data_IF_079394597284
#
_entry.id   IF_079394597284
#
_cell.length_a   1.000
_cell.length_b   1.000
_cell.length_c   1.000
_cell.angle_alpha   90.00
_cell.angle_beta   90.00
_cell.angle_gamma   90.00
#
_symmetry.space_group_name_H-M   'P 1'
#
loop_
_entity.id
_entity.type
_entity.pdbx_description
1 polymer ?
#
# COMPACT_ATOMS: atom_id res chain seq x y z
N UNK A 1 13.80 -9.66 13.88
CA UNK A 1 13.45 -8.36 13.39
C UNK A 1 14.25 -8.36 11.98
N UNK A 2 13.84 -8.41 10.96
CA UNK A 2 14.70 -7.74 9.55
C UNK A 2 14.83 -6.53 9.76
N UNK A 3 16.05 -6.20 10.84
CA UNK A 3 16.72 -5.16 10.31
C UNK A 3 17.18 -4.99 8.80
N UNK A 4 16.77 -4.06 8.13
CA UNK A 4 16.57 -3.94 6.31
C UNK A 4 18.49 -3.56 6.67
N UNK A 5 19.25 -4.00 5.64
CA UNK A 5 20.67 -3.90 5.23
C UNK A 5 21.28 -2.86 5.40
N UNK A 6 22.25 -2.95 5.73
CA UNK A 6 22.64 -0.80 4.77
C UNK A 6 22.84 -0.51 3.65
N UNK A 7 22.52 -1.20 3.18
CA UNK A 7 22.72 -1.15 1.32
C UNK A 7 21.21 -0.90 1.05
N UNK A 8 20.17 -1.73 1.29
CA UNK A 8 19.11 -1.97 1.39
C UNK A 8 18.47 0.09 2.23
N UNK A 9 19.03 0.20 2.74
CA UNK A 9 18.72 1.50 3.54
C UNK A 9 19.62 3.14 2.73
N UNK A 10 20.67 2.17 1.75
CA UNK A 10 21.41 3.19 1.24
C UNK A 10 20.58 3.46 -0.55
N UNK A 11 19.97 2.46 -0.80
CA UNK A 11 19.46 2.24 -1.76
C UNK A 11 17.97 2.72 -2.05
N UNK A 12 17.32 2.79 -0.97
CA UNK A 12 15.90 3.38 -0.61
C UNK A 12 16.47 5.03 -0.70
N UNK A 13 17.13 5.56 -0.18
CA UNK A 13 18.04 7.20 0.45
C UNK A 13 17.72 7.78 -0.48
N UNK A 14 18.55 7.08 -1.52
CA UNK A 14 19.46 7.44 -3.18
C UNK A 14 18.28 7.15 -4.20
N UNK A 15 17.24 6.57 -4.17
CA UNK A 15 15.85 6.31 -4.58
C UNK A 15 15.18 7.64 -4.38
N UNK A 16 14.73 8.03 -3.48
CA UNK A 16 13.97 9.18 -2.31
C UNK A 16 14.53 10.33 -3.22
N UNK A 17 15.52 10.79 -3.14
CA UNK A 17 16.37 11.93 -3.74
C UNK A 17 16.24 11.82 -5.04
N UNK A 18 16.26 10.90 -5.64
CA UNK A 18 15.68 11.05 -7.32
C UNK A 18 14.39 11.02 -7.66
N UNK A 19 13.20 10.55 -6.53
CA UNK A 19 12.33 10.63 -6.85
C UNK A 19 11.34 12.08 -6.53
N UNK A 20 11.97 13.06 -5.67
CA UNK A 20 12.06 14.60 -5.63
C UNK A 20 12.47 14.84 -6.61
N UNK A 21 13.02 14.72 -7.56
CA UNK A 21 13.69 15.37 -8.91
C UNK A 21 12.35 15.79 -9.70
N UNK A 22 12.75 17.17 -10.19
CA UNK A 22 11.47 17.41 -10.88
C UNK A 22 11.56 16.81 -12.39
N UNK A 23 12.44 16.22 -12.67
CA UNK A 23 12.41 15.32 -13.66
C UNK A 23 11.19 13.98 -13.47
N UNK A 24 11.26 13.14 -12.59
CA UNK A 24 10.78 12.45 -12.07
C UNK A 24 8.81 12.84 -12.23
N UNK A 25 8.62 14.08 -11.93
CA UNK A 25 7.29 14.77 -11.87
C UNK A 25 6.79 15.04 -13.43
N UNK A 26 7.86 15.67 -13.78
CA UNK A 26 7.81 15.80 -15.44
C UNK A 26 7.77 14.71 -16.56
N UNK A 27 8.05 13.77 -16.16
CA UNK A 27 7.93 12.21 -16.94
C UNK A 27 6.32 12.02 -16.49
N UNK A 28 5.76 12.12 -15.26
CA UNK A 28 4.71 11.64 -14.54
C UNK A 28 3.43 12.62 -15.16
N UNK A 29 3.61 13.99 -15.10
CA UNK A 29 2.68 14.87 -16.31
C UNK A 29 2.45 14.72 -17.72
N UNK A 30 3.73 14.47 -18.09
CA UNK A 30 4.12 14.39 -19.20
C UNK A 30 3.23 13.17 -20.06
N UNK A 31 3.14 12.18 -19.22
CA UNK A 31 2.31 10.79 -19.48
C UNK A 31 1.06 10.85 -18.79
N UNK A 32 0.59 11.70 -18.06
CA UNK A 32 -0.60 12.04 -17.27
C UNK A 32 -0.81 10.28 -16.53
N UNK A 33 0.45 9.81 -16.28
CA UNK A 33 0.39 8.44 -15.19
C UNK A 33 1.31 8.31 -14.56
N UNK A 34 1.24 7.56 -13.30
CA UNK A 34 2.45 7.62 -12.44
C UNK A 34 3.27 6.71 -12.77
N UNK A 35 4.67 6.99 -12.14
CA UNK A 35 5.73 6.05 -12.82
C UNK A 35 5.51 4.73 -12.81
N UNK A 36 5.11 4.52 -11.38
CA UNK A 36 4.51 2.77 -11.25
C UNK A 36 3.97 1.69 -12.51
N UNK A 37 3.05 2.62 -13.34
CA UNK A 37 2.37 2.43 -14.33
C UNK A 37 2.89 2.13 -15.81
N UNK A 38 3.91 3.17 -15.35
CA UNK A 38 4.69 3.08 -17.08
C UNK A 38 5.56 1.77 -17.27
N UNK A 39 5.90 1.91 -18.89
CA UNK A 39 7.00 0.94 -18.70
C UNK A 39 8.40 1.34 -18.51
N UNK A 40 9.24 0.21 -17.97
CA UNK A 40 10.24 0.55 -17.40
C UNK A 40 11.40 1.72 -18.51
N UNK A 41 10.89 1.36 -19.83
CA UNK A 41 11.70 1.76 -20.78
C UNK A 41 11.25 3.41 -21.32
N UNK A 42 10.30 4.05 -20.99
CA UNK A 42 9.75 4.99 -20.62
C UNK A 42 10.92 6.36 -19.76
N UNK A 43 11.05 5.46 -18.44
CA UNK A 43 11.48 6.50 -17.76
C UNK A 43 12.99 5.62 -16.94
N UNK A 44 13.20 4.77 -17.12
CA UNK A 44 14.96 4.19 -16.65
C UNK A 44 15.93 5.38 -17.33
N UNK A 45 15.96 5.47 -18.38
CA UNK A 45 16.83 6.33 -19.17
C UNK A 45 17.01 7.40 -18.13
N UNK A 46 16.02 8.20 -17.84
CA UNK A 46 16.10 9.13 -16.98
C UNK A 46 17.04 9.07 -15.85
N UNK A 47 16.86 7.95 -14.90
CA UNK A 47 17.36 7.91 -13.40
C UNK A 47 18.53 7.76 -14.46
N UNK A 48 19.20 6.41 -15.34
CA UNK A 48 20.14 6.16 -15.52
C UNK A 48 21.00 7.12 -16.18
N UNK A 49 20.71 8.33 -16.35
CA UNK A 49 21.17 9.17 -16.97
C UNK A 49 22.04 10.62 -15.93
N UNK A 50 21.17 10.08 -14.69
CA UNK A 50 21.40 11.18 -13.59
C UNK A 50 22.53 11.00 -12.47
N UNK A 51 22.50 9.36 -12.27
CA UNK A 51 23.48 8.62 -11.36
C UNK A 51 24.37 9.16 -12.24
N UNK A 52 25.77 9.35 -11.74
CA UNK A 52 27.09 9.82 -12.02
C UNK A 52 27.98 8.80 -12.73
N UNK A 53 28.44 8.85 -13.62
CA UNK A 53 29.00 7.84 -14.55
C UNK A 53 30.67 8.08 -13.66
N UNK A 54 31.41 7.24 -13.08
CA UNK A 54 31.45 5.89 -13.94
C UNK A 54 31.48 4.88 -12.71
N UNK A 55 31.32 5.36 -11.34
CA UNK A 55 31.51 4.60 -10.05
C UNK A 55 30.56 3.12 -9.77
N UNK A 56 29.06 3.37 -10.51
CA UNK A 56 28.03 2.96 -10.42
C UNK A 56 27.75 1.57 -11.05
N UNK A 57 27.91 0.40 -10.06
CA UNK A 57 28.08 -0.84 -10.80
C UNK A 57 26.56 -1.17 -11.47
N UNK A 58 25.77 -1.57 -12.70
CA UNK A 58 24.68 -2.08 -13.43
C UNK A 58 23.67 -2.58 -12.42
N UNK A 59 24.26 -3.70 -11.23
CA UNK A 59 23.97 -4.22 -10.36
C UNK A 59 22.87 -3.08 -9.15
N UNK A 60 23.57 -1.98 -8.94
CA UNK A 60 22.85 -1.34 -8.21
C UNK A 60 22.03 -0.51 -8.76
N UNK A 61 22.73 0.13 -9.81
CA UNK A 61 21.45 1.02 -10.76
C UNK A 61 20.47 0.14 -10.77
N UNK A 62 20.22 -1.17 -11.26
CA UNK A 62 18.97 -1.48 -11.32
C UNK A 62 17.92 -1.60 -9.44
N UNK A 63 18.84 -1.68 -9.09
CA UNK A 63 18.23 -1.64 -7.80
C UNK A 63 17.56 -0.35 -7.31
N UNK A 64 18.45 0.78 -7.74
CA UNK A 64 17.92 2.05 -7.37
C UNK A 64 16.74 2.35 -7.93
N UNK A 65 16.60 1.69 -9.58
CA UNK A 65 15.70 1.81 -10.34
C UNK A 65 14.30 1.26 -10.13
N UNK A 66 14.44 -0.14 -9.49
CA UNK A 66 13.51 -1.17 -8.95
C UNK A 66 12.41 0.12 -7.53
N UNK A 67 13.52 0.34 -6.82
CA UNK A 67 13.39 1.43 -5.41
C UNK A 67 12.10 2.33 -6.24
N UNK A 68 12.56 3.06 -6.73
CA UNK A 68 12.00 4.03 -7.43
C UNK A 68 10.89 3.92 -7.74
N UNK A 69 10.59 2.57 -8.76
CA UNK A 69 9.07 1.99 -9.21
C UNK A 69 8.43 1.77 -7.88
N UNK A 70 8.97 0.86 -6.61
CA UNK A 70 8.35 0.88 -5.30
C UNK A 70 8.28 1.86 -4.53
N UNK A 71 8.45 3.20 -4.66
CA UNK A 71 8.01 4.42 -3.88
C UNK A 71 7.17 5.26 -5.02
N UNK A 72 7.13 5.15 -6.32
CA UNK A 72 6.37 5.74 -7.32
C UNK A 72 4.81 5.13 -6.62
N UNK A 73 4.60 3.57 -6.17
CA UNK A 73 3.39 3.11 -6.01
C UNK A 73 2.90 2.81 -4.66
N UNK A 74 4.04 3.53 -3.45
CA UNK A 74 3.60 3.60 -2.28
C UNK A 74 2.99 5.05 -2.56
N UNK A 75 3.74 6.17 -3.20
CA UNK A 75 2.97 6.97 -3.37
C UNK A 75 1.09 7.24 -4.06
N UNK A 76 1.24 6.24 -5.25
CA UNK A 76 -0.15 6.31 -5.52
C UNK A 76 -1.19 5.37 -4.81
N UNK A 77 -0.55 4.72 -3.86
CA UNK A 77 -1.28 4.18 -2.54
C UNK A 77 -1.69 5.34 -1.46
N UNK A 78 -0.81 6.11 -1.45
CA UNK A 78 -1.02 6.93 -0.63
C UNK A 78 -2.28 8.20 -1.33
N UNK A 79 -1.98 8.66 -2.19
CA UNK A 79 -2.88 9.05 -3.35
C UNK A 79 -4.04 8.74 -3.16
N UNK A 80 -4.45 7.15 -3.19
CA UNK A 80 -5.34 6.74 -3.49
C UNK A 80 -5.95 6.20 -2.46
N UNK A 81 -5.72 6.67 -0.96
CA UNK A 81 -6.36 6.48 0.19
C UNK A 81 -6.78 7.82 0.98
N UNK A 82 -6.13 8.91 0.06
CA UNK A 82 -7.12 10.17 0.14
C UNK A 82 -7.44 10.40 -1.71
N UNK A 83 -8.18 9.89 -2.01
CA UNK A 83 -8.20 10.69 -3.28
C UNK A 83 -9.94 11.33 -3.39
N UNK A 84 -10.34 11.03 -2.15
CA UNK A 84 -11.81 12.07 -1.70
C UNK A 84 -11.26 13.32 -1.30
N UNK A 85 -9.84 13.38 -0.67
CA UNK A 85 -9.26 14.78 -0.66
C UNK A 85 -8.32 15.51 -1.83
N UNK A 86 -7.84 14.82 -2.47
CA UNK A 86 -7.12 15.17 -3.82
C UNK A 86 -7.59 14.77 -5.14
N UNK A 87 -8.77 14.42 -5.60
CA UNK A 87 -9.87 14.25 -6.44
C UNK A 87 -9.67 15.19 -7.26
N UNK A 88 -9.51 16.24 -7.17
CA UNK A 88 -9.73 17.51 -8.51
C UNK A 88 -7.93 18.23 -8.21
N UNK A 89 -6.95 17.50 -7.67
CA UNK A 89 -5.76 18.27 -7.83
C UNK A 89 -4.93 16.97 -8.81
N UNK A 90 -4.40 18.18 -9.77
CA UNK A 90 -3.45 17.13 -10.78
C UNK A 90 -2.20 16.54 -10.80
N UNK A 91 -1.47 17.84 -9.76
CA UNK A 91 -0.04 17.61 -8.97
C UNK A 91 0.43 17.39 -8.01
N UNK A 92 -0.28 15.89 -8.00
CA UNK A 92 -0.07 15.01 -6.50
C UNK A 92 1.65 14.98 -6.24
N UNK A 93 2.50 14.25 -7.39
CA UNK A 93 3.94 13.76 -7.98
C UNK A 93 4.80 14.85 -6.96
N UNK A 94 4.41 15.97 -6.24
CA UNK A 94 4.99 17.31 -6.16
C UNK A 94 4.66 17.32 -4.50
N UNK A 95 3.98 16.85 -3.61
CA UNK A 95 3.71 16.58 -2.22
C UNK A 95 5.05 16.31 -1.40
N UNK A 96 5.51 17.05 -0.64
CA UNK A 96 6.54 17.02 0.48
C UNK A 96 5.81 15.72 1.32
N UNK A 97 6.45 14.35 0.49
CA UNK A 97 6.41 13.40 1.48
C UNK A 97 7.84 13.15 2.13
N UNK A 98 7.62 12.76 3.78
CA UNK A 98 7.97 12.31 3.88
C UNK A 98 8.37 10.72 4.23
N UNK A 99 9.65 10.23 4.40
CA UNK A 99 9.98 9.04 4.10
C UNK A 99 10.83 8.33 5.20
N UNK A 100 10.56 7.08 5.49
CA UNK A 100 10.82 5.89 6.40
C UNK A 100 12.26 5.65 5.79
N UNK A 101 13.54 5.06 6.47
CA UNK A 101 14.37 4.17 6.16
C UNK A 101 14.00 2.85 5.32
N UNK A 102 12.98 2.50 5.00
CA UNK A 102 12.24 1.67 4.77
C UNK A 102 11.52 1.83 3.31
N UNK A 103 11.70 3.09 2.57
CA UNK A 103 11.46 3.65 1.96
C UNK A 103 9.71 3.20 1.80
N UNK A 104 9.07 3.36 2.80
CA UNK A 104 7.67 3.09 2.89
C UNK A 104 6.95 5.25 3.32
N UNK A 105 6.42 5.81 3.09
CA UNK A 105 5.78 7.10 3.77
C UNK A 105 5.44 7.21 5.38
N UNK A 106 6.48 7.97 5.44
CA UNK A 106 6.01 8.32 7.22
C UNK A 106 4.62 9.31 7.26
N UNK A 107 3.57 8.39 6.77
CA UNK A 107 2.04 9.24 6.88
C UNK A 107 2.07 10.53 7.60
N UNK A 108 2.38 10.27 8.91
CA UNK A 108 1.69 11.22 9.65
C UNK A 108 2.89 12.62 9.40
N UNK A 109 3.93 12.41 9.90
CA UNK A 109 4.97 13.45 9.23
C UNK A 109 4.63 14.27 8.07
N UNK A 110 3.88 13.04 7.04
CA UNK A 110 3.70 14.04 6.00
C UNK A 110 2.28 14.70 5.87
N UNK A 111 1.35 13.97 6.72
CA UNK A 111 0.16 15.15 6.84
C UNK A 111 0.45 16.40 7.80
N UNK A 112 1.45 16.03 8.58
CA UNK A 112 1.72 17.44 9.35
C UNK A 112 2.16 18.71 8.20
N UNK A 113 3.34 18.11 7.25
CA UNK A 113 4.35 18.85 6.93
C UNK A 113 2.96 19.20 5.93
N UNK A 114 1.68 18.73 5.10
CA UNK A 114 0.81 19.33 4.41
C UNK A 114 0.07 19.78 5.24
N UNK A 115 -0.49 19.66 6.05
CA UNK A 115 -1.18 20.64 6.93
C UNK A 115 -1.02 21.77 6.81
N UNK A 116 0.58 22.10 7.81
CA UNK A 116 1.50 23.36 7.61
C UNK A 116 1.64 24.09 6.39
N UNK A 117 2.02 23.70 5.83
CA UNK A 117 2.97 24.04 4.42
C UNK A 117 2.20 24.79 3.45
N UNK A 118 0.92 25.34 3.92
CA UNK A 118 -0.35 26.74 3.32
C UNK A 118 -0.54 25.81 1.41
N UNK A 119 -0.02 25.16 0.99
CA UNK A 119 0.40 24.63 -0.48
C UNK A 119 -1.29 23.74 -1.06
N UNK A 120 -1.56 23.30 0.36
CA UNK A 120 -3.38 23.02 0.01
C UNK A 120 -4.25 24.30 0.65
N UNK A 121 -5.65 24.00 0.01
CA UNK A 121 -6.76 25.22 0.59
C UNK A 121 -6.94 24.26 2.07
N UNK A 122 -8.10 25.75 3.01
CA UNK A 122 -8.18 25.42 4.42
C UNK A 122 -9.13 24.28 3.97
N UNK A 123 -10.03 24.11 3.17
CA UNK A 123 -10.68 22.83 3.78
C UNK A 123 -9.70 21.24 3.29
N UNK A 124 -9.34 21.23 2.28
CA UNK A 124 -8.14 20.32 2.25
C UNK A 124 -7.32 19.90 3.51
N UNK A 125 -6.66 20.88 3.55
CA UNK A 125 -5.83 20.90 5.17
C UNK A 125 -6.72 20.56 6.24
N UNK A 126 -7.96 20.45 6.44
CA UNK A 126 -8.95 20.82 7.63
C UNK A 126 -9.19 19.26 7.33
N UNK A 127 -9.39 18.61 6.23
CA UNK A 127 -9.93 17.17 5.89
C UNK A 127 -8.97 16.85 6.61
N UNK A 128 -7.78 16.61 5.97
CA UNK A 128 -6.14 15.96 6.31
C UNK A 128 -6.19 16.17 7.54
N UNK A 129 -6.05 17.10 8.89
CA UNK A 129 -6.32 17.13 10.21
C UNK A 129 -6.95 16.34 10.58
N UNK A 130 -8.13 16.36 10.14
CA UNK A 130 -9.19 15.00 11.09
C UNK A 130 -8.88 13.85 10.68
N UNK A 131 -8.41 13.14 9.35
CA UNK A 131 -7.84 11.99 8.97
C UNK A 131 -6.95 11.48 9.95
N UNK A 132 -5.76 12.84 9.64
CA UNK A 132 -5.11 12.27 10.74
C UNK A 132 -4.77 12.59 12.23
N UNK A 133 -5.58 12.93 12.71
CA UNK A 133 -6.07 13.48 14.18
C UNK A 133 -5.22 14.45 14.60
N UNK A 134 -4.85 15.28 13.87
CA UNK A 134 -3.68 16.63 14.37
C UNK A 134 -4.66 17.28 15.05
N UNK A 135 -4.66 17.31 16.54
CA UNK A 135 -5.40 17.85 17.30
C UNK A 135 -5.34 19.70 17.29
N UNK A 136 -3.87 19.63 17.89
CA UNK A 136 -3.66 20.98 17.88
C UNK A 136 -3.95 22.11 16.35
N UNK A 137 -4.11 21.08 15.46
CA UNK A 137 -3.98 22.27 14.24
C UNK A 137 -5.84 21.87 14.09
N UNK A 138 -6.45 21.17 14.23
CA UNK A 138 -7.67 20.82 14.39
C UNK A 138 -8.57 22.50 14.84
N UNK A 139 -8.05 22.54 16.21
CA UNK A 139 -8.15 23.25 17.28
C UNK A 139 -7.48 24.53 17.25
N UNK A 140 -6.66 24.66 16.43
CA UNK A 140 -5.93 26.03 15.55
C UNK A 140 -7.22 26.42 14.85
N UNK A 141 -7.70 25.46 13.96
CA UNK A 141 -8.28 25.87 12.59
C UNK A 141 -9.97 26.63 13.65
N UNK A 142 -10.57 25.90 14.48
CA UNK A 142 -11.62 26.56 15.18
C UNK A 142 -11.45 27.74 15.99
N UNK A 143 -9.98 28.32 16.01
CA UNK A 143 -9.94 29.30 16.84
C UNK A 143 -9.77 30.59 15.50
N UNK A 144 -9.02 30.42 14.46
CA UNK A 144 -9.24 30.83 13.31
C UNK A 144 -10.27 31.24 12.31
N UNK A 145 -10.86 30.44 12.03
CA UNK A 145 -11.83 30.17 10.99
C UNK A 145 -13.19 30.80 11.54
N UNK A 146 -14.19 31.71 11.31
CA UNK A 146 -15.30 31.82 11.77
C UNK A 146 -16.28 30.59 11.82
N UNK A 147 -16.78 30.97 13.39
CA UNK A 147 -17.71 29.57 13.62
C UNK A 147 -18.52 28.92 12.76
N UNK A 148 -19.56 29.92 11.61
CA UNK A 148 -20.16 29.31 10.61
C UNK A 148 -19.23 28.84 9.68
N UNK A 149 -18.22 29.36 9.28
CA UNK A 149 -17.33 28.59 8.26
C UNK A 149 -16.56 27.40 8.93
N UNK A 150 -16.46 27.49 9.92
CA UNK A 150 -16.04 26.07 10.68
C UNK A 150 -17.08 24.66 10.70
N UNK A 151 -18.31 25.11 11.00
CA UNK A 151 -19.28 24.24 11.31
C UNK A 151 -19.60 23.70 9.25
N UNK A 152 -19.78 24.62 8.35
CA UNK A 152 -19.45 24.25 6.95
C UNK A 152 -17.97 23.43 6.65
N UNK A 153 -17.54 23.97 7.19
CA UNK A 153 -16.45 22.31 7.00
C UNK A 153 -16.74 21.31 7.96
N UNK A 154 -16.89 21.16 8.87
CA UNK A 154 -17.59 20.44 9.52
C UNK A 154 -18.71 19.13 8.80
N UNK A 155 -19.44 19.68 8.23
CA UNK A 155 -20.30 19.24 7.53
C UNK A 155 -19.88 19.00 6.48
N UNK A 156 -18.69 19.41 5.52
CA UNK A 156 -18.43 19.14 4.35
C UNK A 156 -17.48 17.81 4.17
N UNK A 157 -17.03 18.04 5.68
CA UNK A 157 -16.14 16.45 5.66
C UNK A 157 -16.89 15.39 6.39
N UNK A 158 -18.39 15.94 6.95
CA UNK A 158 -18.69 14.75 7.24
C UNK A 158 -19.45 14.14 5.79
N UNK A 159 -19.62 15.17 4.88
CA UNK A 159 -20.57 14.33 3.87
C UNK A 159 -19.75 14.00 2.70
N UNK A 160 -18.33 14.47 2.74
CA UNK A 160 -17.26 13.27 2.28
C UNK A 160 -17.21 11.98 2.35
N UNK A 161 -17.38 11.68 3.44
CA UNK A 161 -17.35 10.27 4.48
C UNK A 161 -18.94 9.87 4.77
N UNK A 162 -19.25 9.68 3.33
CA UNK A 162 -21.24 9.46 3.02
C UNK A 162 -21.05 7.96 3.70
N UNK A 163 -20.58 6.72 4.26
CA UNK A 163 -21.00 5.62 5.22
C UNK A 163 -21.36 6.10 6.01
N UNK A 164 -22.87 6.04 6.81
CA UNK A 164 -23.31 5.79 7.71
C UNK A 164 -22.28 5.22 9.06
N UNK A 165 -21.59 4.51 8.75
CA UNK A 165 -20.30 4.22 9.71
C UNK A 165 -19.03 4.78 9.83
N UNK A 166 -18.57 5.90 8.84
CA UNK A 166 -17.95 7.29 8.88
C UNK A 166 -18.49 8.32 9.79
N UNK A 167 -19.86 8.66 9.42
CA UNK A 167 -20.35 9.85 10.10
C UNK A 167 -20.40 9.11 11.60
N UNK A 168 -21.23 8.14 12.02
CA UNK A 168 -21.26 8.00 13.66
C UNK A 168 -19.79 7.93 14.05
N UNK A 169 -19.10 7.66 13.20
CA UNK A 169 -17.19 7.56 14.20
C UNK A 169 -16.95 8.69 13.82
N UNK A 170 -17.46 10.00 13.54
CA UNK A 170 -16.93 11.57 12.92
C UNK A 170 -17.76 11.85 14.47
N UNK A 171 -19.16 11.64 14.87
CA UNK A 171 -19.84 12.24 15.60
C UNK A 171 -19.23 11.29 17.02
N UNK A 172 -19.52 9.97 17.07
CA UNK A 172 -18.80 9.82 18.71
C UNK A 172 -17.07 9.91 19.02
N UNK A 173 -16.71 10.33 17.54
CA UNK A 173 -15.27 10.89 17.80
C UNK A 173 -15.44 12.27 18.44
N UNK A 174 -16.37 13.34 18.01
CA UNK A 174 -16.75 14.16 18.96
C UNK A 174 -17.50 14.42 20.34
N UNK A 175 -17.76 12.78 20.85
CA UNK A 175 -18.62 12.59 22.22
C UNK A 175 -17.50 12.21 22.98
N UNK A 176 -16.55 11.61 22.15
CA UNK A 176 -15.30 10.88 22.99
C UNK A 176 -14.45 12.07 23.48
N UNK A 177 -14.31 13.31 22.91
CA UNK A 177 -13.41 14.37 23.34
C UNK A 177 -13.98 15.48 24.05
N UNK A 178 -15.23 15.51 24.56
CA UNK A 178 -15.94 16.47 24.97
C UNK A 178 -16.45 15.98 26.42
N UNK A 179 -16.03 14.65 26.14
CA UNK A 179 -16.20 13.65 27.62
C UNK A 179 -15.18 13.04 28.22
N UNK A 180 -14.53 12.99 29.18
CA UNK A 180 -13.30 12.15 30.00
C UNK A 180 -13.96 10.64 30.04
N UNK A 181 -14.89 10.30 30.40
CA UNK A 181 -15.09 9.00 31.10
C UNK A 181 -15.09 7.99 30.10
N UNK A 182 -13.76 7.62 29.46
CA UNK A 182 -14.15 5.95 28.31
C UNK A 182 -14.32 4.88 29.42
N UNK A 183 -15.37 4.16 30.24
CA UNK A 183 -15.78 3.11 30.33
C UNK A 183 -16.81 2.47 29.34
N UNK A 184 -17.71 3.13 28.65
CA UNK A 184 -19.01 2.33 27.90
C UNK A 184 -19.31 2.02 26.91
N UNK A 185 -18.26 2.90 25.64
CA UNK A 185 -18.80 2.74 24.32
C UNK A 185 -17.77 1.91 23.21
N UNK A 186 -18.06 0.63 23.85
CA UNK A 186 -17.24 -0.42 23.14
C UNK A 186 -18.43 -0.64 21.73
N UNK A 187 -19.14 0.16 21.21
CA UNK A 187 -19.61 -0.44 19.88
C UNK A 187 -19.13 -0.43 18.42
N UNK A 188 -18.06 0.42 18.30
CA UNK A 188 -17.05 0.40 17.28
C UNK A 188 -16.37 -0.47 16.56
N UNK A 189 -16.63 -1.40 17.38
CA UNK A 189 -16.33 -2.80 16.42
C UNK A 189 -16.88 -3.41 15.32
N UNK A 190 -17.67 -2.84 14.68
CA UNK A 190 -18.48 -3.12 13.67
C UNK A 190 -18.39 -2.80 12.34
N UNK A 191 -17.43 -1.52 12.21
CA UNK A 191 -17.20 -0.41 11.50
C UNK A 191 -16.21 -1.56 10.33
N UNK A 192 -16.58 -1.46 8.85
CA UNK A 192 -15.24 -1.92 8.23
C UNK A 192 -14.35 -1.06 8.03
N UNK A 193 -13.13 -1.06 8.25
CA UNK A 193 -11.83 -0.11 8.69
C UNK A 193 -11.86 0.55 6.84
N UNK A 194 -11.96 1.60 6.98
CA UNK A 194 -10.65 2.58 6.35
C UNK A 194 -9.79 2.64 6.58
N UNK A 195 -8.46 2.80 5.72
CA UNK A 195 -7.60 3.46 5.92
C UNK A 195 -7.32 4.87 6.77
N UNK A 196 -8.12 5.72 6.37
CA UNK A 196 -7.83 6.61 6.64
C UNK A 196 -8.00 6.66 8.48
N UNK A 197 -8.71 5.52 8.62
CA UNK A 197 -8.34 5.04 10.13
C UNK A 197 -7.08 4.38 10.59
N UNK A 198 -6.21 4.34 10.52
CA UNK A 198 -5.13 3.94 11.25
C UNK A 198 -3.97 4.43 11.76
N UNK A 199 -4.24 5.97 11.39
CA UNK A 199 -3.53 7.20 11.65
C UNK A 199 -4.90 7.19 13.83
N UNK A 200 -5.84 7.61 13.52
CA UNK A 200 -6.60 6.93 14.44
C UNK A 200 -6.37 5.63 15.15
N UNK A 201 -6.09 4.32 14.58
CA UNK A 201 -5.43 3.46 15.54
C UNK A 201 -4.51 3.64 15.69
N UNK A 202 -3.36 4.29 15.56
CA UNK A 202 -2.30 4.40 15.89
C UNK A 202 -2.27 5.29 17.14
N UNK A 203 -3.21 6.28 17.35
CA UNK A 203 -3.17 6.83 18.37
C UNK A 203 -3.76 6.10 19.64
N UNK A 204 -5.10 5.62 19.34
CA UNK A 204 -6.45 4.64 20.46
C UNK A 204 -5.48 3.47 20.61
N UNK A 205 -4.75 2.85 19.83
CA UNK A 205 -4.17 1.38 20.15
C UNK A 205 -3.19 1.45 21.44
N UNK A 206 -2.60 2.67 21.61
CA UNK A 206 -1.76 2.60 22.80
C UNK A 206 -2.66 2.65 24.38
N UNK A 207 -3.73 3.01 23.84
CA UNK A 207 -4.71 3.44 25.31
C UNK A 207 -5.47 2.71 25.30
N UNK A 208 -5.76 1.56 24.36
CA UNK A 208 -6.86 0.24 24.58
C UNK A 208 -6.36 -0.77 25.31
N UNK A 209 -7.26 -1.39 26.30
CA UNK A 209 -6.66 -2.58 26.89
C UNK A 209 -6.23 -4.00 26.12
N UNK A 210 -5.35 -4.34 26.63
CA UNK A 210 -4.67 -5.77 26.11
C UNK A 210 -5.48 -6.51 25.18
N UNK A 211 -6.67 -6.88 25.59
CA UNK A 211 -7.32 -7.98 25.32
C UNK A 211 -8.19 -7.49 23.38
N UNK A 212 -8.83 -5.66 23.74
CA UNK A 212 -9.01 -5.39 22.50
C UNK A 212 -8.02 -4.78 21.88
N UNK A 213 -6.35 -4.83 22.10
CA UNK A 213 -5.42 -4.42 21.01
C UNK A 213 -5.25 -5.91 20.38
N UNK A 214 -5.43 -6.73 21.28
CA UNK A 214 -5.08 -8.51 20.12
C UNK A 214 -6.40 -8.38 19.29
N UNK A 215 -7.50 -8.29 19.45
CA UNK A 215 -8.56 -8.23 18.94
C UNK A 215 -9.05 -7.45 17.79
N UNK A 216 -8.15 -6.15 18.18
CA UNK A 216 -7.92 -5.36 16.24
C UNK A 216 -6.84 -5.36 15.81
N UNK A 217 -5.52 -6.18 16.12
CA UNK A 217 -4.63 -6.94 15.72
C UNK A 217 -5.00 -7.91 15.10
N UNK A 218 -5.81 -8.92 15.03
CA UNK A 218 -6.57 -9.86 14.23
C UNK A 218 -7.12 -9.46 13.25
N UNK A 219 -8.29 -8.43 13.90
CA UNK A 219 -8.78 -7.85 12.30
C UNK A 219 -8.28 -7.13 11.18
N UNK A 220 -7.03 -7.10 11.85
CA UNK A 220 -6.17 -5.88 10.95
C UNK A 220 -5.52 -7.02 10.17
N UNK A 221 -4.94 -8.36 10.42
CA UNK A 221 -4.72 -8.86 9.09
C UNK A 221 -5.97 -9.90 8.37
N UNK A 222 -6.53 -10.10 8.98
CA UNK A 222 -7.70 -10.03 8.22
C UNK A 222 -8.42 -9.13 7.11
N UNK A 223 -7.81 -8.18 7.34
CA UNK A 223 -8.36 -7.03 6.60
C UNK A 223 -8.26 -7.33 5.06
N UNK A 224 -9.82 -7.20 4.08
CA UNK A 224 -9.08 -6.99 2.90
C UNK A 224 -8.33 -6.08 2.38
N UNK A 225 -7.70 -5.24 3.03
CA UNK A 225 -7.16 -4.17 2.22
C UNK A 225 -5.52 -4.48 3.00
N UNK A 226 -4.92 -4.84 1.82
CA UNK A 226 -3.46 -4.98 2.41
C UNK A 226 -2.66 -4.37 3.27
N UNK A 227 -2.72 -3.48 2.91
CA UNK A 227 -1.52 -2.39 3.71
C UNK A 227 -2.09 -2.83 5.41
N UNK A 228 -3.33 -2.53 5.85
CA UNK A 228 -4.03 -2.78 7.41
C UNK A 228 -3.48 -3.82 8.16
N UNK A 229 -3.15 -4.73 7.64
CA UNK A 229 -2.63 -6.31 7.48
C UNK A 229 -1.09 -5.72 8.05
N UNK A 230 -0.65 -4.99 6.69
CA UNK A 230 1.28 -4.41 6.56
C UNK A 230 1.16 -3.97 8.28
N UNK A 231 0.30 -2.78 8.31
CA UNK A 231 0.72 -1.83 9.10
C UNK A 231 0.51 -2.95 10.59
N UNK A 232 -0.67 -3.54 10.75
CA UNK A 232 -0.74 -4.28 12.33
C UNK A 232 -0.05 -5.00 12.43
N UNK A 233 0.61 -6.09 10.93
CA UNK A 233 1.55 -7.06 11.43
C UNK A 233 2.93 -6.78 11.94
N UNK A 234 3.12 -5.59 11.42
CA UNK A 234 4.75 -4.63 11.34
C UNK A 234 4.59 -4.03 13.06
N UNK A 235 3.54 -4.08 13.56
CA UNK A 235 3.43 -3.45 14.97
C UNK A 235 3.61 -4.90 16.08
N UNK A 236 3.43 -5.96 15.57
CA UNK A 236 3.00 -6.86 16.83
C UNK A 236 4.77 -8.02 16.77
N UNK A 237 5.04 -8.11 17.90
CA UNK A 237 6.39 -8.84 18.59
C UNK A 237 5.88 -10.28 17.62
N UNK A 238 7.26 -10.95 17.68
CA UNK A 238 7.37 -12.46 16.77
C UNK A 238 6.28 -13.27 17.23
N UNK A 239 6.16 -13.51 18.54
CA UNK A 239 5.01 -14.64 19.00
C UNK A 239 3.99 -14.46 18.45
N UNK A 240 3.38 -13.09 18.50
CA UNK A 240 2.22 -12.85 17.94
C UNK A 240 1.93 -12.70 16.84
N UNK A 241 2.79 -12.80 15.58
CA UNK A 241 3.16 -13.09 13.96
C UNK A 241 2.87 -14.52 13.85
N UNK A 242 3.92 -15.50 14.56
CA UNK A 242 3.52 -16.60 14.38
C UNK A 242 2.49 -17.09 14.59
N UNK A 243 1.64 -16.66 15.84
CA UNK A 243 -0.10 -17.13 15.91
C UNK A 243 -0.48 -16.47 14.66
N UNK A 244 -0.55 -15.40 14.13
CA UNK A 244 -1.57 -15.08 13.15
C UNK A 244 -0.87 -15.77 12.17
N UNK A 245 0.05 -16.00 11.65
CA UNK A 245 0.27 -16.84 10.43
C UNK A 245 -0.07 -18.51 10.45
N UNK A 246 -0.52 -18.80 11.61
CA UNK A 246 -1.41 -20.15 12.23
C UNK A 246 -2.68 -20.17 11.87
N UNK A 247 -3.29 -19.06 12.51
CA UNK A 247 -4.73 -18.66 12.11
C UNK A 247 -5.14 -18.37 11.18
N UNK A 248 -4.54 -17.57 10.36
CA UNK A 248 -4.36 -16.95 8.80
C UNK A 248 -3.36 -16.80 7.96
N UNK A 249 -2.95 -18.04 7.52
CA UNK A 249 -1.54 -18.44 6.71
C UNK A 249 -1.52 -17.67 5.66
N UNK A 250 -2.66 -17.51 4.70
CA UNK A 250 -3.05 -17.10 3.58
C UNK A 250 -2.80 -15.15 3.38
N UNK A 251 -3.56 -14.82 4.82
CA UNK A 251 -3.32 -13.63 5.00
C UNK A 251 -2.22 -12.99 5.32
N UNK A 252 -1.53 -13.22 5.91
CA UNK A 252 0.04 -13.55 6.67
C UNK A 252 1.01 -13.36 5.48
N UNK A 253 0.92 -14.37 4.76
CA UNK A 253 1.83 -14.38 3.85
C UNK A 253 1.55 -13.70 2.10
N UNK A 254 0.16 -13.23 2.04
CA UNK A 254 0.02 -12.03 1.06
C UNK A 254 0.22 -10.51 1.57
N UNK A 255 0.22 -10.21 3.06
CA UNK A 255 1.08 -9.26 3.61
C UNK A 255 2.18 -9.53 2.83
N UNK A 256 2.97 -10.29 3.16
CA UNK A 256 4.61 -10.40 3.07
C UNK A 256 4.92 -10.15 1.67
N UNK A 257 3.87 -10.44 0.50
CA UNK A 257 4.53 -10.30 -0.79
C UNK A 257 4.77 -8.83 -0.79
N UNK A 258 4.36 -7.98 -0.30
CA UNK A 258 4.64 -6.36 -0.40
C UNK A 258 5.53 -5.91 0.28
N UNK A 259 6.30 -4.60 -0.25
CA UNK A 259 7.44 -3.97 0.16
C UNK A 259 7.00 -3.35 1.77
N UNK A 260 7.59 -3.34 2.42
CA UNK A 260 9.02 -4.12 2.41
C UNK A 260 9.62 -5.30 3.03
N UNK A 261 8.47 -6.06 3.57
CA UNK A 261 8.18 -7.30 4.11
C UNK A 261 8.39 -8.51 3.51
N UNK A 262 9.03 -8.91 1.70
CA UNK A 262 9.06 -9.71 1.03
C UNK A 262 10.24 -10.60 1.30
N UNK A 263 11.39 -10.21 2.07
CA UNK A 263 12.64 -11.42 2.38
C UNK A 263 11.88 -12.39 3.34
N UNK A 264 10.83 -11.72 4.46
CA UNK A 264 10.19 -12.51 5.20
C UNK A 264 9.96 -13.82 4.65
N UNK A 265 8.95 -13.84 3.62
CA UNK A 265 7.53 -14.50 2.63
C UNK A 265 8.37 -16.15 3.09
N UNK A 266 9.62 -16.44 3.05
CA UNK A 266 10.42 -17.97 2.14
C UNK A 266 9.86 -18.27 3.71
N UNK A 267 10.60 -17.90 5.04
CA UNK A 267 10.64 -18.38 5.98
C UNK A 267 9.19 -18.77 6.68
N UNK A 268 8.26 -17.95 6.56
CA UNK A 268 6.73 -17.91 7.09
C UNK A 268 6.12 -19.04 6.57
N UNK A 269 6.44 -18.84 4.97
CA UNK A 269 5.46 -20.09 4.27
C UNK A 269 6.32 -21.22 4.45
N UNK A 270 7.44 -21.64 4.81
CA UNK A 270 8.42 -22.98 5.56
C UNK A 270 7.22 -23.63 6.68
N UNK A 271 6.93 -22.37 7.36
CA UNK A 271 5.98 -22.47 8.69
C UNK A 271 4.61 -23.55 8.39
N UNK A 272 3.84 -22.93 7.72
CA UNK A 272 2.70 -23.21 7.28
C UNK A 272 2.02 -24.29 5.75
N UNK A 273 3.60 -24.37 5.56
CA UNK A 273 2.66 -24.82 4.10
C UNK A 273 2.56 -26.52 4.11
N UNK A 274 2.50 -27.23 5.22
CA UNK A 274 1.85 -28.34 5.38
C UNK A 274 0.33 -28.02 6.28
N UNK A 275 0.15 -27.00 6.61
CA UNK A 275 -1.59 -26.41 6.84
C UNK A 275 -2.32 -25.35 6.00
N UNK A 276 -1.42 -25.07 4.92
CA UNK A 276 -2.24 -24.03 3.62
C UNK A 276 -3.20 -24.82 2.95
N UNK A 277 -4.29 -24.68 3.20
CA UNK A 277 -5.31 -24.87 2.14
C UNK A 277 -4.98 -24.75 0.74
N UNK A 278 -5.50 -25.57 -0.36
CA UNK A 278 -5.03 -25.69 -1.75
C UNK A 278 -5.27 -24.14 -2.71
N UNK A 279 -6.96 -23.75 -2.26
CA UNK A 279 -7.39 -22.43 -2.63
C UNK A 279 -6.60 -21.66 -2.38
N UNK A 280 -5.94 -21.27 -1.10
CA UNK A 280 -5.27 -20.50 -0.48
C UNK A 280 -3.77 -20.58 -1.54
N UNK A 281 -3.14 -21.21 -1.17
CA UNK A 281 -1.76 -21.42 -2.14
C UNK A 281 -1.72 -21.30 -3.46
N UNK A 282 -2.94 -21.55 -4.43
CA UNK A 282 -3.30 -21.35 -5.38
C UNK A 282 -3.69 -19.69 -5.93
N UNK A 283 -4.47 -18.92 -4.64
CA UNK A 283 -4.25 -17.74 -4.85
C UNK A 283 -3.25 -16.95 -4.65
N UNK A 284 -2.03 -17.66 -3.54
CA UNK A 284 -1.08 -17.01 -3.76
C UNK A 284 0.16 -16.81 -4.56
N UNK A 285 -0.02 -18.35 -5.81
CA UNK A 285 0.60 -18.05 -7.03
C UNK A 285 -0.02 -17.15 -8.05
N UNK A 286 -1.80 -16.93 -7.39
CA UNK A 286 -1.93 -16.08 -9.19
C UNK A 286 -1.20 -14.36 -8.52
N UNK A 287 -1.47 -13.91 -6.90
CA UNK A 287 -0.53 -13.14 -6.87
C UNK A 287 0.81 -12.71 -7.20
N UNK A 288 1.57 -13.36 -7.16
CA UNK A 288 2.70 -13.97 -7.32
C UNK A 288 3.13 -13.80 -8.91
N UNK A 289 2.37 -14.19 -8.99
CA UNK A 289 2.70 -14.09 -10.91
C UNK A 289 1.97 -13.14 -11.25
N UNK A 290 0.51 -12.84 -11.37
CA UNK A 290 -0.53 -11.58 -11.88
C UNK A 290 0.02 -9.87 -11.62
N UNK A 291 0.25 -10.13 -10.00
CA UNK A 291 0.29 -8.45 -9.47
C UNK A 291 2.18 -8.40 -9.07
N UNK A 292 2.96 -9.75 -9.72
CA UNK A 292 4.52 -9.04 -9.14
C UNK A 292 5.13 -9.09 -10.35
N UNK A 293 5.27 -10.80 -10.84
CA UNK A 293 6.10 -10.75 -11.88
C UNK A 293 5.38 -10.53 -13.33
N UNK A 294 4.04 -10.79 -14.11
CA UNK A 294 3.69 -10.07 -15.30
C UNK A 294 4.15 -8.49 -15.30
N UNK A 295 3.76 -7.84 -14.08
CA UNK A 295 3.60 -6.28 -14.16
C UNK A 295 5.36 -5.89 -14.85
N UNK A 296 6.10 -6.74 -14.08
CA UNK A 296 7.51 -6.22 -13.75
C UNK A 296 7.96 -5.93 -13.16
N UNK A 297 7.62 -6.07 -11.78
CA UNK A 297 8.48 -5.52 -10.55
C UNK A 297 9.78 -6.04 -10.28
N UNK A 298 10.34 -5.52 -9.96
CA UNK A 298 11.57 -5.62 -9.57
C UNK A 298 12.67 -5.23 -8.34
N UNK A 299 11.90 -5.02 -7.54
CA UNK A 299 11.81 -4.28 -5.73
C UNK A 299 12.22 -5.85 -5.22
N UNK A 300 11.74 -7.01 -5.91
CA UNK A 300 12.21 -8.53 -5.02
C UNK A 300 12.82 -9.27 -6.40
N UNK A 301 13.25 -10.39 -6.09
CA UNK A 301 13.14 -11.73 -6.87
C UNK A 301 12.00 -12.59 -6.84
N UNK A 302 10.99 -11.96 -7.27
CA UNK A 302 9.33 -12.76 -6.81
C UNK A 302 9.71 -14.08 -8.53
N UNK A 303 10.51 -14.24 -9.34
CA UNK A 303 10.50 -15.54 -10.18
C UNK A 303 11.49 -16.22 -8.87
N UNK A 304 12.33 -16.14 -8.30
CA UNK A 304 13.07 -17.04 -7.28
C UNK A 304 12.28 -16.90 -6.38
N UNK A 305 11.79 -16.00 -5.71
CA UNK A 305 10.60 -16.51 -4.66
C UNK A 305 9.36 -17.74 -5.06
N UNK A 306 8.78 -17.43 -5.81
CA UNK A 306 7.89 -18.50 -6.48
C UNK A 306 8.78 -19.58 -7.09
N UNK A 307 9.50 -19.92 -7.76
CA UNK A 307 10.18 -21.19 -7.73
C UNK A 307 10.35 -21.81 -6.51
N UNK A 308 11.09 -21.17 -5.96
CA UNK A 308 10.86 -21.85 -3.92
C UNK A 308 10.23 -22.22 -3.60
N UNK A 309 9.04 -21.01 -3.65
CA UNK A 309 7.73 -21.83 -2.68
C UNK A 309 7.19 -22.66 -3.56
N UNK A 310 7.06 -22.83 -5.06
CA UNK A 310 6.41 -23.86 -5.70
C UNK A 310 7.33 -25.34 -5.54
N UNK A 311 8.54 -25.34 -5.40
CA UNK A 311 9.32 -26.29 -5.17
C UNK A 311 9.00 -27.07 -3.72
N UNK A 312 9.30 -26.31 -3.04
CA UNK A 312 9.20 -26.76 -1.39
C UNK A 312 7.60 -26.94 -1.17
N UNK A 313 6.06 -26.72 -1.87
CA UNK A 313 5.33 -26.93 -1.76
C UNK A 313 4.79 -28.65 -1.49
N UNK A 314 3.73 -28.68 -0.77
CA UNK A 314 3.60 -30.39 -1.02
C UNK A 314 2.96 -30.78 -2.23
N UNK A 315 2.55 -32.20 -2.61
CA UNK A 315 2.27 -32.85 -4.06
C UNK A 315 1.15 -32.31 -4.26
N UNK A 316 0.02 -32.26 -3.42
CA UNK A 316 -1.54 -32.08 -3.45
C UNK A 316 -1.44 -30.56 -3.61
N UNK A 317 -0.72 -29.44 -3.44
CA UNK A 317 -1.07 -28.10 -4.25
C UNK A 317 -0.42 -28.06 -5.47
N UNK A 318 0.42 -28.87 -5.41
CA UNK A 318 0.83 -28.61 -7.03
C UNK A 318 0.14 -28.95 -8.24
N UNK A 319 -0.29 -30.33 -7.35
CA UNK A 319 -1.89 -31.05 -7.83
C UNK A 319 -3.21 -30.34 -8.30
N UNK A 320 -3.61 -29.77 -7.31
CA UNK A 320 -4.65 -28.94 -7.77
C UNK A 320 -4.12 -27.14 -8.36
N UNK A 321 -2.97 -26.89 -8.65
CA UNK A 321 -3.28 -25.52 -9.78
C UNK A 321 -2.74 -26.31 -10.72
N UNK A 322 -2.02 -27.98 -10.78
CA UNK A 322 -2.38 -28.15 -12.28
C UNK A 322 -3.85 -28.22 -13.10
N UNK A 323 -4.90 -27.76 -12.28
CA UNK A 323 -6.10 -27.94 -13.00
C UNK A 323 -6.87 -26.57 -12.95
N UNK A 324 -5.26 -25.50 -13.03
CA UNK A 324 -6.06 -24.04 -13.22
C UNK A 324 -5.28 -23.52 -14.45
N UNK A 325 -5.83 -22.53 -15.03
CA UNK A 325 -5.27 -21.94 -16.10
C UNK A 325 -3.68 -21.39 -15.75
N UNK A 326 -3.67 -20.78 -14.48
CA UNK A 326 -2.44 -20.14 -14.52
C UNK A 326 -1.23 -21.27 -13.95
N UNK A 327 -1.61 -22.66 -14.64
CA UNK A 327 -0.37 -23.64 -14.64
C UNK A 327 0.26 -23.39 -15.71
N UNK A 328 -0.07 -22.88 -16.60
CA UNK A 328 0.35 -22.58 -18.23
C UNK A 328 1.38 -21.66 -17.95
N UNK A 329 1.37 -20.25 -17.59
CA UNK A 329 2.08 -19.06 -16.96
C UNK A 329 3.11 -19.92 -16.15
N UNK A 330 2.51 -20.57 -14.87
CA UNK A 330 3.62 -20.61 -13.63
C UNK A 330 4.96 -21.95 -14.75
N UNK A 331 4.76 -22.50 -15.54
CA UNK A 331 5.44 -23.77 -16.03
C UNK A 331 6.61 -23.07 -16.71
N UNK A 332 6.04 -21.86 -17.68
CA UNK A 332 7.14 -21.19 -18.78
C UNK A 332 8.24 -20.36 -17.78
N UNK A 333 7.37 -19.69 -16.24
CA UNK A 333 8.17 -19.11 -15.52
C UNK A 333 9.20 -19.81 -14.64
N UNK A 334 8.60 -21.33 -14.53
CA UNK A 334 9.44 -21.86 -13.88
C UNK A 334 10.83 -22.90 -14.32
N UNK A 335 10.44 -22.91 -15.56
CA UNK A 335 11.30 -23.68 -16.90
C UNK A 335 12.56 -22.42 -17.62
N UNK A 336 11.96 -21.44 -16.90
CA UNK A 336 13.40 -20.16 -17.60
C UNK A 336 13.05 -20.29 -19.02
N UNK A 337 12.23 -20.92 -20.04
CA UNK A 337 12.18 -20.57 -21.38
C UNK A 337 11.64 -19.04 -21.33
N UNK A 338 12.48 -18.32 -21.85
CA UNK A 338 12.32 -16.80 -22.88
C UNK A 338 11.03 -16.05 -22.33
N UNK A 339 10.98 -16.23 -21.10
CA UNK A 339 9.73 -15.63 -20.51
C UNK A 339 9.51 -14.20 -21.11
N UNK A 340 10.48 -13.43 -21.22
CA UNK A 340 10.27 -12.22 -22.16
C UNK A 340 10.30 -11.92 -23.91
N UNK A 341 10.15 -13.55 -24.27
CA UNK A 341 9.81 -13.84 -25.97
C UNK A 341 7.97 -14.36 -25.60
N UNK A 342 7.65 -14.77 -24.42
CA UNK A 342 5.77 -14.80 -24.91
C UNK A 342 5.50 -14.06 -24.48
N UNK A 343 5.78 -12.55 -24.04
CA UNK A 343 5.21 -11.22 -23.05
C UNK A 343 5.00 -10.60 -24.34
N UNK A 344 5.95 -10.96 -25.24
CA UNK A 344 5.78 -9.64 -26.80
C UNK A 344 4.92 -10.84 -28.06
N UNK A 345 4.16 -12.17 -27.83
CA UNK A 345 3.54 -12.63 -28.37
C UNK A 345 1.80 -12.28 -27.90
N UNK A 346 1.64 -11.67 -27.27
CA UNK A 346 0.60 -11.45 -26.50
C UNK A 346 0.25 -12.10 -25.20
N UNK A 347 -0.34 -12.35 -24.02
CA UNK A 347 -0.63 -12.77 -23.09
C UNK A 347 -2.50 -12.88 -23.44
N UNK A 348 -2.85 -13.87 -23.32
CA UNK A 348 -4.12 -14.25 -23.90
C UNK A 348 -4.94 -12.81 -22.97
N UNK A 349 -6.23 -12.79 -24.01
CA UNK A 349 -6.74 -11.46 -23.12
C UNK A 349 -7.72 -12.22 -22.04
N UNK A 350 -8.03 -12.96 -21.71
CA UNK A 350 -8.76 -13.48 -20.54
C UNK A 350 -8.08 -13.99 -19.25
N UNK A 351 -6.80 -13.79 -19.62
CA UNK A 351 -6.05 -13.83 -18.50
C UNK A 351 -5.58 -12.39 -17.70
N UNK A 352 -5.79 -11.15 -19.05
CA UNK A 352 -5.62 -10.06 -18.54
C UNK A 352 -6.83 -9.84 -17.60
N UNK A 353 -8.44 -9.83 -18.55
CA UNK A 353 -9.31 -9.86 -18.15
C UNK A 353 -9.26 -10.24 -16.66
N UNK A 354 -9.40 -11.03 -15.74
CA UNK A 354 -9.43 -11.58 -14.53
C UNK A 354 -8.54 -10.56 -13.52
N UNK A 355 -7.23 -10.22 -14.23
CA UNK A 355 -6.13 -9.44 -13.21
C UNK A 355 -6.40 -8.23 -13.64
N UNK A 356 -6.92 -7.94 -14.48
CA UNK A 356 -7.61 -6.31 -14.80
C UNK A 356 -8.88 -6.54 -14.65
N UNK A 357 -9.92 -7.48 -14.14
CA UNK A 357 -10.77 -7.06 -13.59
C UNK A 357 -10.74 -6.99 -11.88
N UNK A 358 -9.51 -6.43 -11.51
CA UNK A 358 -8.80 -6.60 -10.52
C UNK A 358 -8.31 -5.05 -10.22
N UNK A 359 -7.30 -5.33 -11.61
CA UNK A 359 -6.38 -3.75 -11.22
C UNK A 359 -7.06 -2.65 -12.34
N UNK A 360 -7.65 -2.92 -13.51
CA UNK A 360 -9.03 -2.12 -14.66
C UNK A 360 -10.00 -2.16 -13.63
N UNK A 361 -10.65 -2.61 -12.99
CA UNK A 361 -12.10 -2.47 -12.33
C UNK A 361 -11.33 -1.58 -11.30
N UNK A 362 -10.66 -1.96 -10.58
CA UNK A 362 -9.84 -0.34 -9.74
C UNK A 362 -9.37 0.64 -10.34
N UNK A 363 -8.66 0.75 -11.68
CA UNK A 363 -8.40 1.37 -12.40
C UNK A 363 -9.29 2.45 -13.79
N UNK A 364 -10.05 1.30 -13.98
CA UNK A 364 -11.33 2.25 -14.65
C UNK A 364 -12.51 2.49 -14.21
N UNK A 365 -13.08 1.97 -13.05
CA UNK A 365 -13.64 3.04 -12.09
C UNK A 365 -13.59 4.10 -12.05
N UNK A 366 -12.17 4.31 -11.47
CA UNK A 366 -11.22 5.87 -11.18
C UNK A 366 -10.84 6.64 -12.95
N UNK A 367 -10.87 5.70 -13.51
CA UNK A 367 -10.26 6.83 -15.42
C UNK A 367 -11.57 7.04 -15.55
N UNK A 368 -12.80 6.33 -15.78
CA UNK A 368 -14.08 6.69 -16.26
C UNK A 368 -15.14 7.29 -15.42
N UNK A 369 -14.85 7.69 -14.07
CA UNK A 369 -15.86 8.88 -13.07
C UNK A 369 -14.74 10.05 -13.45
N UNK A 370 -13.58 10.26 -13.87
CA UNK A 370 -12.37 11.43 -14.39
C UNK A 370 -13.03 11.91 -15.84
N UNK A 371 -13.68 11.21 -16.42
CA UNK A 371 -13.93 11.44 -17.81
C UNK A 371 -15.82 11.50 -18.30
N UNK A 372 -16.36 11.27 -17.02
CA UNK A 372 -18.03 11.72 -17.70
C UNK A 372 -18.16 12.60 -17.38
N UNK A 373 -17.42 14.25 -17.03
CA UNK A 373 -18.12 15.76 -16.31
C UNK A 373 -17.58 16.36 -17.48
N UNK A 374 -17.87 16.79 -18.72
CA UNK A 374 -17.75 17.28 -19.78
C UNK A 374 -19.06 17.51 -20.59
#
# INVERSE_FOLDING_TARGET
>A
MNVLSLQQMATVKIATYFFRAHEISDIEQRYQTLLYILPDQKWEHVIKQKLPPPSCSTALLNEITAAVRALSFEVWYWIMDHWKIFSEKRSLSRLPFSWKSDGTIDRIKTADILIQSQVLDLETRFTLACNYWCWHDIRDFSKTIPADDFQLLLLKYRNKFSTATDAQMVSRWFEFFIDTNLTHSCQLWSLEFKWTQITFFNRVFNHLPIEKRLALEDRLVQSSHILLGRHGFMRMDVQRRLQMLQQYPYQVLRILLHWPLQSSFKDYAAVVRETLPNRSFLHLIHIIICQKILPGWRDFDYVDLLRTFWRESPIRCKDYVRGDAVFEILTVILEGRGFRTHLRSGIPRHYLIHGENIIVNTCRCIILTMHTDN
#
